data_IF_504209087536
#
_entry.id   IF_504209087536
#
_cell.length_a   1.000
_cell.length_b   1.000
_cell.length_c   1.000
_cell.angle_alpha   90.00
_cell.angle_beta   90.00
_cell.angle_gamma   90.00
#
_symmetry.space_group_name_H-M   'P 1'
#
loop_
_entity.id
_entity.type
_entity.pdbx_description
1 polymer ?
#
# COMPACT_ATOMS: atom_id res chain seq x y z
N UNK A 1 8.53 6.43 11.19
CA UNK A 1 9.15 4.94 11.88
C UNK A 1 8.92 3.90 10.82
N UNK A 2 9.54 3.29 9.71
CA UNK A 2 9.32 2.45 9.02
C UNK A 2 10.66 1.53 8.28
N UNK A 3 10.74 1.13 7.54
CA UNK A 3 11.87 0.16 7.09
C UNK A 3 11.95 -1.14 7.80
N UNK A 4 10.97 -1.94 7.97
CA UNK A 4 10.64 -3.05 8.59
C UNK A 4 10.62 -3.98 7.70
N UNK A 5 10.56 -4.03 6.42
CA UNK A 5 11.16 -4.72 5.08
C UNK A 5 12.37 -4.49 4.86
N UNK A 6 13.03 -5.37 4.83
CA UNK A 6 14.96 -5.30 4.82
C UNK A 6 15.48 -6.32 4.44
N UNK A 7 16.60 -6.48 3.64
CA UNK A 7 17.72 -7.71 3.41
C UNK A 7 17.26 -8.72 4.22
N UNK A 8 17.51 -8.17 5.49
CA UNK A 8 17.70 -8.83 7.12
C UNK A 8 16.33 -9.36 7.19
N UNK A 9 15.20 -9.08 7.10
CA UNK A 9 13.50 -9.62 7.47
C UNK A 9 12.88 -10.18 6.74
N UNK A 10 13.14 -9.62 5.37
CA UNK A 10 12.37 -10.50 4.17
C UNK A 10 12.84 -12.26 3.91
N UNK A 11 13.68 -11.95 4.02
CA UNK A 11 14.18 -13.86 4.55
C UNK A 11 13.64 -14.70 5.51
N UNK A 12 13.26 -13.85 6.40
CA UNK A 12 12.40 -14.62 7.67
C UNK A 12 11.16 -14.68 7.12
N UNK A 13 9.95 -14.13 6.50
CA UNK A 13 8.82 -13.62 5.93
C UNK A 13 8.09 -15.34 5.35
N UNK A 14 7.47 -15.88 6.18
CA UNK A 14 7.24 -17.09 5.88
C UNK A 14 5.12 -17.07 5.26
N UNK A 15 5.03 -15.51 4.37
CA UNK A 15 3.64 -15.45 4.23
C UNK A 15 4.03 -15.21 2.45
N UNK A 16 2.85 -15.62 1.66
CA UNK A 16 3.10 -15.29 0.31
C UNK A 16 2.11 -13.51 0.17
N UNK A 17 1.69 -13.16 1.08
CA UNK A 17 1.25 -11.58 0.65
C UNK A 17 1.83 -10.59 1.71
N UNK A 18 2.50 -9.48 1.64
CA UNK A 18 2.39 -8.28 2.21
C UNK A 18 1.83 -7.32 2.12
N UNK A 19 0.93 -7.26 2.95
CA UNK A 19 -0.38 -5.71 2.52
C UNK A 19 -0.82 -5.18 3.84
N UNK A 20 -0.38 -4.16 4.31
CA UNK A 20 -0.30 -3.26 5.79
C UNK A 20 -0.63 -1.31 5.56
N UNK A 21 -0.72 -1.29 6.57
CA UNK A 21 -1.04 0.45 6.28
C UNK A 21 0.14 1.29 6.95
N UNK A 22 1.02 0.44 7.42
CA UNK A 22 2.28 1.28 7.67
C UNK A 22 2.87 2.10 6.65
N UNK A 23 3.29 3.38 6.96
CA UNK A 23 4.85 3.98 6.00
C UNK A 23 5.67 3.38 6.00
N UNK A 24 6.45 3.59 5.28
CA UNK A 24 7.48 3.33 4.44
C UNK A 24 8.27 1.98 4.79
N UNK A 25 7.72 1.37 4.36
CA UNK A 25 7.42 0.03 5.35
C UNK A 25 8.84 -0.87 4.81
N UNK A 26 9.23 -0.56 3.11
CA UNK A 26 10.69 -0.96 2.73
C UNK A 26 11.96 -0.04 3.28
N UNK A 27 13.32 -0.56 3.92
CA UNK A 27 14.35 0.05 4.33
C UNK A 27 14.84 0.87 3.61
N UNK A 28 14.77 0.00 1.75
CA UNK A 28 15.44 0.61 0.55
C UNK A 28 14.49 0.14 -0.62
N UNK A 29 14.45 1.03 -1.36
CA UNK A 29 13.29 0.64 -2.92
C UNK A 29 13.48 -0.30 -3.40
N UNK A 30 14.88 -0.96 -3.40
CA UNK A 30 16.08 -2.18 -3.78
C UNK A 30 15.89 -3.17 -3.06
N UNK A 31 15.09 -3.58 -2.17
CA UNK A 31 14.52 -4.37 -1.32
C UNK A 31 13.54 -5.51 -1.90
N UNK A 32 12.08 -4.92 -2.46
CA UNK A 32 11.16 -4.82 -3.26
C UNK A 32 11.52 -6.36 -3.89
N UNK A 33 13.00 -6.29 -4.89
CA UNK A 33 13.34 -7.62 -5.41
C UNK A 33 13.98 -8.76 -4.48
N UNK A 34 14.01 -8.55 -3.52
CA UNK A 34 13.79 -9.73 -2.76
C UNK A 34 12.61 -10.45 -2.22
N UNK A 35 11.64 -9.49 -2.26
CA UNK A 35 10.13 -10.04 -2.01
C UNK A 35 9.56 -10.60 -3.97
N UNK A 36 10.06 -10.03 -4.68
CA UNK A 36 9.62 -10.50 -5.70
C UNK A 36 10.35 -12.07 -6.14
N UNK A 37 11.69 -12.09 -6.25
CA UNK A 37 12.57 -13.56 -5.97
C UNK A 37 12.14 -14.22 -5.09
N UNK A 38 11.32 -14.14 -3.52
CA UNK A 38 10.91 -15.14 -3.26
C UNK A 38 9.13 -15.33 -3.19
N UNK A 39 8.78 -14.95 -4.33
CA UNK A 39 7.36 -14.68 -5.22
C UNK A 39 5.90 -14.49 -4.19
N UNK A 40 6.86 -13.19 -2.96
CA UNK A 40 6.03 -12.80 -2.05
C UNK A 40 5.40 -11.92 -2.57
N UNK A 41 3.75 -11.07 -2.90
CA UNK A 41 3.30 -10.53 -3.71
C UNK A 41 2.99 -9.34 -2.27
N UNK A 42 3.60 -7.88 -3.01
CA UNK A 42 4.16 -6.74 -1.94
C UNK A 42 3.00 -6.01 -2.43
N UNK A 43 1.70 -4.98 -1.99
CA UNK A 43 1.15 -4.05 -1.94
C UNK A 43 1.58 -2.91 -1.43
N UNK A 44 1.73 -1.62 -2.38
CA UNK A 44 2.93 -0.94 -2.18
C UNK A 44 2.39 0.33 -1.08
N UNK A 45 2.69 0.45 0.09
CA UNK A 45 2.34 1.53 1.41
C UNK A 45 1.75 2.42 0.80
N UNK A 46 2.22 3.07 0.00
CA UNK A 46 1.51 4.35 -0.80
C UNK A 46 0.42 4.59 -1.53
N UNK A 47 -0.01 3.30 -1.60
CA UNK A 47 -1.08 2.62 -2.74
C UNK A 47 -2.34 2.11 -1.41
N UNK A 48 -2.35 1.12 -0.83
CA UNK A 48 -2.59 0.35 0.49
C UNK A 48 -3.29 1.41 1.75
N UNK A 49 -2.15 2.18 1.73
CA UNK A 49 -2.56 2.93 2.71
C UNK A 49 -3.32 4.13 2.54
N UNK A 50 -3.75 4.40 1.39
CA UNK A 50 -4.03 5.69 0.82
C UNK A 50 -5.16 6.09 1.27
N UNK A 51 -6.10 5.41 2.16
CA UNK A 51 -7.57 5.91 2.59
C UNK A 51 -7.64 6.90 3.47
N UNK A 52 -6.43 6.62 3.96
CA UNK A 52 -6.31 8.49 4.97
C UNK A 52 -6.43 9.49 4.39
N UNK A 53 -5.69 9.91 3.27
CA UNK A 53 -5.47 10.85 2.55
C UNK A 53 -6.35 11.06 1.74
N UNK A 54 -7.40 9.72 1.46
CA UNK A 54 -9.08 9.92 0.75
C UNK A 54 -9.53 10.94 1.99
N UNK A 55 -9.57 10.41 2.86
CA UNK A 55 -10.57 10.81 3.64
C UNK A 55 -10.48 12.45 4.16
N UNK A 56 -9.08 12.83 4.64
CA UNK A 56 -8.77 14.51 4.19
C UNK A 56 -8.79 15.16 3.35
N UNK A 57 -8.78 14.32 1.99
CA UNK A 57 -8.93 15.27 0.89
C UNK A 57 -10.27 15.82 0.56
N UNK A 58 -11.10 14.57 1.10
CA UNK A 58 -12.83 14.61 1.27
C UNK A 58 -13.38 16.17 2.47
N UNK A 59 -12.93 16.55 2.99
CA UNK A 59 -12.62 17.54 4.25
C UNK A 59 -12.53 18.75 3.46
N UNK A 60 -11.37 18.61 2.12
CA UNK A 60 -11.24 19.80 1.62
C UNK A 60 -12.65 20.00 0.31
N UNK A 61 -13.09 18.93 0.06
CA UNK A 61 -14.15 18.94 -1.25
C UNK A 61 -15.10 20.18 -0.87
N UNK A 62 -15.63 20.49 -2.01
CA UNK A 62 -16.81 21.85 -2.14
C UNK A 62 -17.97 20.88 -1.63
N UNK A 63 -18.36 21.43 -0.73
CA UNK A 63 -19.63 21.32 0.02
C UNK A 63 -19.41 20.36 1.29
N UNK A 64 -18.17 20.03 1.57
CA UNK A 64 -17.70 19.67 2.96
C UNK A 64 -17.49 17.95 2.86
N UNK A 65 -17.48 17.54 4.09
CA UNK A 65 -17.58 16.37 4.26
C UNK A 65 -18.12 15.27 3.71
N UNK A 66 -18.20 14.43 2.94
CA UNK A 66 -18.76 13.09 2.54
C UNK A 66 -18.41 11.90 2.83
N UNK A 67 -18.88 11.32 3.84
CA UNK A 67 -18.71 9.91 4.08
C UNK A 67 -18.74 8.66 3.00
N UNK A 68 -19.97 9.07 2.22
CA UNK A 68 -20.44 8.06 1.66
C UNK A 68 -19.42 8.20 0.24
N UNK A 69 -18.74 9.30 -0.45
CA UNK A 69 -17.91 9.30 -1.18
C UNK A 69 -16.76 9.22 -0.85
N UNK A 70 -15.97 9.51 0.45
CA UNK A 70 -14.89 9.03 0.79
C UNK A 70 -14.72 7.68 0.57
N UNK A 71 -15.45 6.87 1.51
CA UNK A 71 -15.85 5.18 1.17
C UNK A 71 -15.85 4.57 -0.50
N UNK A 72 -16.76 5.25 -1.39
CA UNK A 72 -17.00 5.12 -2.56
C UNK A 72 -15.35 5.21 -3.05
N UNK A 73 -14.53 6.02 -2.89
CA UNK A 73 -13.16 6.24 -3.45
C UNK A 73 -11.90 5.27 -3.03
N UNK A 74 -12.34 4.74 -1.72
CA UNK A 74 -11.42 4.12 -0.53
C UNK A 74 -11.59 2.67 -1.66
N UNK A 75 -12.85 2.85 -1.96
CA UNK A 75 -13.03 1.17 -2.75
C UNK A 75 -12.64 1.08 -3.67
N UNK A 76 -11.81 1.44 -4.04
CA UNK A 76 -11.00 2.11 -5.56
C UNK A 76 -9.26 1.83 -5.59
N UNK A 77 -8.95 1.56 -4.24
CA UNK A 77 -7.78 1.21 -4.13
C UNK A 77 -7.25 -0.60 -4.89
N UNK A 78 -8.25 -1.27 -4.14
CA UNK A 78 -8.07 -2.73 -4.81
C UNK A 78 -7.74 -2.49 -6.32
N UNK A 79 -8.56 -1.50 -6.97
CA UNK A 79 -8.20 -1.91 -8.47
C UNK A 79 -7.24 -1.41 -8.94
N UNK A 80 -7.17 0.07 -8.19
CA UNK A 80 -5.58 0.46 -8.79
C UNK A 80 -4.17 -0.47 -8.30
N UNK A 81 -4.36 -1.48 -7.10
CA UNK A 81 -3.08 -2.38 -6.77
C UNK A 81 -3.26 -3.15 -7.91
N UNK A 82 -4.23 -3.92 -8.15
CA UNK A 82 -4.61 -4.78 -9.46
C UNK A 82 -4.10 -3.93 -10.85
N UNK A 83 -4.26 -2.83 -10.95
CA UNK A 83 -3.51 -1.98 -12.23
C UNK A 83 -1.96 -2.37 -12.37
N UNK A 84 -1.40 -2.29 -11.18
CA UNK A 84 0.10 -2.11 -10.63
C UNK A 84 0.70 -3.33 -10.80
N UNK A 85 -0.34 -4.45 -10.25
CA UNK A 85 0.00 -5.92 -10.22
C UNK A 85 0.15 -6.27 -11.99
N UNK A 86 -0.54 -5.69 -12.93
CA UNK A 86 -0.29 -6.04 -13.93
C UNK A 86 0.72 -5.41 -14.63
N UNK A 87 0.84 -4.33 -14.90
CA UNK A 87 1.94 -3.68 -15.28
C UNK A 87 3.50 -4.56 -15.45
N UNK A 88 3.26 -5.81 -14.53
CA UNK A 88 4.64 -6.65 -15.04
C UNK A 88 5.44 -6.52 -16.13
#
# INVERSE_FOLDING_TARGET
MGGVLSEKTIPLLKTPIVAGSANNQLANHADVRLLMERGILYAPDYVINAGGLINVAGELAPGGYDPDAALSRVATIPTVLADIFRRR
#
